data_IF_190690006581
#
_entry.id   IF_190690006581
#
_cell.length_a   1.000
_cell.length_b   1.000
_cell.length_c   1.000
_cell.angle_alpha   90.00
_cell.angle_beta   90.00
_cell.angle_gamma   90.00
#
_symmetry.space_group_name_H-M   'P 1'
#
loop_
_entity.id
_entity.type
_entity.pdbx_description
1 polymer ?
#
# COMPACT_ATOMS: atom_id res chain seq x y z
N UNK A 1 -17.37 22.21 -2.95
CA UNK A 1 -16.58 22.12 -2.29
C UNK A 1 -16.63 20.94 -1.11
N UNK A 2 -16.59 20.06 -1.21
CA UNK A 2 -16.55 18.47 -0.77
C UNK A 2 -16.54 18.77 0.95
N UNK A 3 -17.65 17.70 1.97
CA UNK A 3 -17.91 18.03 3.19
C UNK A 3 -17.20 17.19 3.99
N UNK A 4 -15.87 17.43 4.16
CA UNK A 4 -15.10 16.02 4.79
C UNK A 4 -15.59 15.51 6.52
N UNK A 5 -16.49 16.16 7.08
CA UNK A 5 -16.95 15.74 8.24
C UNK A 5 -18.71 15.08 7.73
N UNK A 6 -18.42 15.09 6.44
CA UNK A 6 -20.02 13.68 6.12
C UNK A 6 -19.03 12.50 5.87
N UNK A 7 -19.28 11.37 7.31
CA UNK A 7 -18.79 10.27 7.04
C UNK A 7 -19.54 9.05 6.48
N UNK A 8 -20.42 9.32 5.72
CA UNK A 8 -21.47 8.49 5.35
C UNK A 8 -21.57 7.39 4.40
N UNK A 9 -20.17 7.85 4.16
CA UNK A 9 -19.13 6.60 2.91
C UNK A 9 -18.04 6.48 3.61
N UNK A 10 -17.73 6.59 4.74
CA UNK A 10 -16.79 5.82 5.21
C UNK A 10 -17.00 4.48 5.81
N UNK A 11 -17.49 3.27 4.74
CA UNK A 11 -17.54 2.50 4.76
C UNK A 11 -17.12 1.25 5.05
N UNK A 12 -16.40 0.61 5.98
CA UNK A 12 -14.90 -0.21 5.94
C UNK A 12 -15.84 -1.84 6.42
N UNK A 13 -17.03 -2.05 6.84
CA UNK A 13 -17.57 -3.35 6.94
C UNK A 13 -18.27 -3.73 5.25
N UNK A 14 -17.35 -5.07 5.75
CA UNK A 14 -17.85 -5.91 3.81
C UNK A 14 -19.36 -6.27 4.00
N UNK A 15 -19.99 -6.17 5.01
CA UNK A 15 -21.45 -6.70 5.18
C UNK A 15 -22.49 -5.39 5.37
N UNK A 16 -21.80 -4.32 5.10
CA UNK A 16 -22.20 -2.84 4.82
C UNK A 16 -23.00 -2.78 3.37
N UNK A 17 -23.88 -2.76 2.92
CA UNK A 17 -24.63 -3.17 1.25
C UNK A 17 -23.74 -1.95 0.98
N UNK A 18 -23.54 -0.75 1.28
CA UNK A 18 -23.08 0.48 0.87
C UNK A 18 -21.47 0.35 0.80
N UNK A 19 -20.78 -0.59 1.18
CA UNK A 19 -19.56 -1.42 1.03
C UNK A 19 -19.36 -1.53 -0.68
N UNK A 20 -20.16 -2.36 -0.76
CA UNK A 20 -20.26 -3.10 -2.65
C UNK A 20 -20.99 -1.72 -3.83
N UNK A 21 -21.01 -1.12 -2.77
CA UNK A 21 -21.64 0.50 -3.75
C UNK A 21 -20.71 1.64 -4.48
N UNK A 22 -20.51 1.36 -5.51
CA UNK A 22 -19.20 2.32 -6.48
C UNK A 22 -19.72 3.92 -6.38
N UNK A 23 -20.57 4.18 -6.37
CA UNK A 23 -21.38 5.18 -5.76
C UNK A 23 -20.44 6.30 -4.45
N UNK A 24 -20.77 5.52 -3.30
CA UNK A 24 -20.30 5.17 -2.48
C UNK A 24 -18.50 5.22 -2.23
N UNK A 25 -18.30 4.31 -3.13
CA UNK A 25 -17.07 4.63 -3.00
C UNK A 25 -16.38 5.33 -3.52
N UNK A 26 -16.43 6.03 -4.79
CA UNK A 26 -16.33 6.97 -5.50
C UNK A 26 -16.22 8.51 -4.55
N UNK A 27 -17.27 8.68 -3.58
CA UNK A 27 -17.52 9.77 -2.69
C UNK A 27 -16.51 9.82 -2.03
N UNK A 28 -16.38 8.42 -1.13
CA UNK A 28 -15.11 8.24 -0.08
C UNK A 28 -14.00 8.75 -0.71
N UNK A 29 -13.65 8.04 -2.16
CA UNK A 29 -11.94 8.26 -2.55
C UNK A 29 -12.37 9.45 -3.03
N UNK A 30 -12.75 10.69 -3.25
CA UNK A 30 -12.91 12.17 -3.13
C UNK A 30 -12.66 12.47 -2.28
N UNK A 31 -13.16 12.49 -1.22
CA UNK A 31 -13.31 12.67 0.48
C UNK A 31 -11.92 12.65 1.04
N UNK A 32 -11.49 11.27 0.85
CA UNK A 32 -10.25 11.35 1.53
C UNK A 32 -9.24 11.77 0.65
N UNK A 33 -8.92 12.17 -0.47
CA UNK A 33 -8.32 12.52 -1.44
C UNK A 33 -7.53 14.00 -1.02
N UNK A 34 -9.19 14.70 -1.12
CA UNK A 34 -9.14 16.31 -1.00
C UNK A 34 -8.78 16.36 0.44
N UNK A 35 -9.01 15.51 1.46
CA UNK A 35 -8.31 15.83 2.69
C UNK A 35 -6.61 15.33 2.52
N UNK A 36 -6.11 14.25 2.22
CA UNK A 36 -4.87 14.07 1.54
C UNK A 36 -4.20 15.15 1.18
N UNK A 37 -4.89 15.99 0.24
CA UNK A 37 -4.26 16.82 -0.76
C UNK A 37 -4.10 18.17 0.18
N UNK A 38 -5.00 18.64 1.01
CA UNK A 38 -5.02 19.64 1.86
C UNK A 38 -4.11 19.70 2.95
N UNK A 39 -3.54 18.22 3.93
CA UNK A 39 -2.73 18.20 4.63
C UNK A 39 -1.06 17.72 4.74
N UNK A 40 -1.01 16.96 2.78
CA UNK A 40 -0.06 16.60 2.15
C UNK A 40 1.20 15.71 3.84
N UNK A 41 0.91 15.95 4.73
CA UNK A 41 1.58 14.90 5.66
C UNK A 41 2.29 14.17 5.52
N UNK A 42 1.59 12.99 4.55
CA UNK A 42 1.86 11.74 4.24
C UNK A 42 3.15 11.65 2.83
N UNK A 43 3.77 12.20 2.30
CA UNK A 43 3.96 12.88 1.15
C UNK A 43 5.67 11.60 1.04
N UNK A 44 6.11 11.39 2.74
CA UNK A 44 7.21 10.34 2.13
C UNK A 44 7.07 9.33 2.75
N UNK A 45 5.60 8.58 3.12
CA UNK A 45 5.22 7.49 3.99
C UNK A 45 4.96 6.49 2.65
N UNK A 46 4.61 6.74 1.50
CA UNK A 46 3.82 5.99 0.51
C UNK A 46 3.80 7.11 -0.84
N UNK A 47 4.28 5.88 -2.06
CA UNK A 47 4.32 6.35 -2.89
C UNK A 47 3.02 7.52 -3.72
N UNK A 48 1.98 6.17 -3.24
CA UNK A 48 0.43 7.12 -3.30
C UNK A 48 0.27 8.48 -3.35
N UNK A 49 1.27 8.98 -2.24
CA UNK A 49 0.57 10.55 -2.04
C UNK A 49 1.41 11.08 -2.81
N UNK A 50 2.79 11.26 -2.89
CA UNK A 50 3.26 11.81 -4.18
C UNK A 50 2.70 12.02 -5.67
N UNK A 51 2.47 10.79 -5.50
CA UNK A 51 1.44 10.60 -7.02
C UNK A 51 0.44 11.35 -7.07
N UNK A 52 -0.57 11.27 -5.67
CA UNK A 52 -1.89 12.05 -5.99
C UNK A 52 -1.45 13.63 -5.77
N UNK A 53 -0.64 13.95 -5.00
CA UNK A 53 -0.12 15.35 -4.93
C UNK A 53 0.33 16.26 -6.62
N UNK A 54 1.12 15.46 -7.06
CA UNK A 54 1.49 15.87 -8.08
C UNK A 54 0.46 15.68 -9.18
N UNK A 55 -0.12 14.86 -9.17
CA UNK A 55 -1.50 15.09 -10.45
C UNK A 55 -2.59 15.92 -10.17
N UNK A 56 -3.32 16.12 -8.71
CA UNK A 56 -3.76 17.38 -8.48
C UNK A 56 -3.07 18.75 -8.55
N UNK A 57 -2.05 18.60 -8.32
CA UNK A 57 -0.78 20.26 -8.85
C UNK A 57 -0.58 20.37 -10.27
N UNK A 58 -0.66 19.29 -11.15
CA UNK A 58 -0.75 19.29 -12.24
C UNK A 58 -1.90 20.13 -13.07
N UNK A 59 -3.02 19.34 -12.59
CA UNK A 59 -3.85 19.95 -13.41
C UNK A 59 -4.51 21.44 -13.26
N UNK A 60 -3.94 21.76 -11.85
CA UNK A 60 -3.97 23.42 -11.73
C UNK A 60 -2.82 23.96 -13.12
N UNK A 61 -1.76 23.54 -12.85
CA UNK A 61 -0.85 24.10 -14.04
C UNK A 61 -1.51 24.09 -15.51
N UNK A 62 -2.10 23.04 -15.65
CA UNK A 62 -2.58 22.73 -17.28
C UNK A 62 -4.27 24.39 -17.24
N UNK A 63 -4.66 24.36 -15.88
CA UNK A 63 -5.87 25.20 -16.10
C UNK A 63 -5.11 26.13 -16.15
N UNK A 64 -3.84 26.72 -14.97
CA UNK A 64 -3.27 28.37 -15.54
C UNK A 64 -2.57 28.33 -16.35
N UNK A 65 -2.02 27.48 -17.44
CA UNK A 65 -1.69 27.32 -18.91
C UNK A 65 -2.63 27.76 -20.13
N UNK A 66 -3.76 27.62 -19.98
CA UNK A 66 -5.45 27.70 -20.20
C UNK A 66 -5.45 28.99 -20.57
N UNK A 67 -5.81 29.03 -19.24
CA UNK A 67 -6.07 30.84 -18.86
C UNK A 67 -5.06 31.75 -19.42
N UNK A 68 -3.59 31.45 -19.34
CA UNK A 68 -2.42 32.67 -20.33
C UNK A 68 -2.81 32.52 -21.37
N UNK A 69 -2.79 31.16 -21.90
CA UNK A 69 -3.21 31.09 -23.51
C UNK A 69 -4.11 31.86 -24.27
N UNK A 70 -5.34 32.12 -23.09
CA UNK A 70 -6.50 32.62 -23.71
C UNK A 70 -6.60 34.11 -23.33
N UNK A 71 -5.17 34.62 -22.83
CA UNK A 71 -5.25 35.87 -22.36
C UNK A 71 -5.61 36.06 -21.04
N UNK A 72 -6.37 35.52 -20.06
CA UNK A 72 -6.83 35.67 -18.65
C UNK A 72 -6.15 35.96 -17.78
N UNK A 73 -4.94 35.76 -17.64
CA UNK A 73 -3.94 35.89 -16.82
C UNK A 73 -2.49 36.27 -17.41
N UNK A 74 -2.07 36.58 -16.94
CA UNK A 74 -0.08 37.58 -17.41
C UNK A 74 0.56 35.70 -17.32
N UNK A 75 1.92 35.83 -18.19
CA UNK A 75 2.67 34.72 -17.68
C UNK A 75 3.25 35.16 -16.62
N UNK A 76 3.19 33.78 -15.43
CA UNK A 76 4.42 33.68 -14.47
C UNK A 76 5.83 34.12 -14.49
N UNK A 77 6.05 34.97 -13.28
CA UNK A 77 6.93 36.03 -13.64
C UNK A 77 8.20 35.02 -12.92
N UNK A 78 8.27 33.84 -12.94
CA UNK A 78 9.71 33.44 -12.00
C UNK A 78 10.69 34.33 -11.30
N UNK A 79 11.15 35.17 -11.96
CA UNK A 79 11.41 36.57 -11.47
C UNK A 79 11.07 36.94 -9.76
N UNK A 80 9.96 37.32 -10.48
CA UNK A 80 9.26 37.81 -8.70
C UNK A 80 9.35 37.02 -7.53
N UNK A 81 10.18 37.86 -6.54
CA UNK A 81 10.13 37.66 -5.29
C UNK A 81 8.75 37.96 -4.60
N UNK A 82 7.67 36.82 -4.27
CA UNK A 82 6.90 37.10 -3.71
C UNK A 82 7.13 37.67 -2.59
N UNK A 83 7.87 38.08 -1.60
CA UNK A 83 7.99 38.45 -0.33
C UNK A 83 7.90 40.28 -0.59
N UNK A 84 8.47 40.73 -1.55
CA UNK A 84 8.93 41.57 -2.09
C UNK A 84 7.85 42.43 -2.85
N UNK A 85 6.23 42.29 -2.96
CA UNK A 85 5.11 42.96 -3.40
C UNK A 85 4.63 43.58 -3.00
N UNK A 86 4.17 44.85 -3.47
CA UNK A 86 3.35 46.22 -3.03
C UNK A 86 2.28 45.71 -2.26
N UNK A 87 1.83 46.40 -1.10
CA UNK A 87 0.87 45.94 0.16
C UNK A 87 -0.28 45.95 -0.64
N UNK A 88 -1.29 44.62 -0.80
CA UNK A 88 -2.37 44.67 -1.39
C UNK A 88 -2.00 43.47 -2.71
N UNK A 89 -1.51 43.65 -3.37
CA UNK A 89 -0.78 42.54 -4.42
C UNK A 89 -0.39 40.84 -4.09
N UNK A 90 -0.25 40.64 -2.73
CA UNK A 90 -0.11 39.33 -2.35
C UNK A 90 -1.63 38.20 -2.57
N UNK A 91 -2.41 39.57 -1.94
CA UNK A 91 -3.79 39.14 -2.07
C UNK A 91 -4.11 38.98 -3.60
N UNK A 92 -3.95 39.92 -4.34
CA UNK A 92 -4.54 39.14 -5.83
C UNK A 92 -3.90 38.32 -6.51
N UNK A 93 -2.68 37.94 -6.24
CA UNK A 93 -1.76 36.79 -6.71
C UNK A 93 -2.18 35.69 -6.21
N UNK A 94 -2.71 36.01 -4.76
CA UNK A 94 -2.94 34.33 -3.98
C UNK A 94 -4.41 34.39 -4.50
N UNK A 95 -5.09 34.85 -5.10
CA UNK A 95 -6.69 34.73 -5.52
C UNK A 95 -6.31 34.38 -6.51
N UNK A 96 -5.45 34.71 -7.61
CA UNK A 96 -5.22 34.19 -9.23
C UNK A 96 -4.73 33.08 -8.81
N UNK A 97 -3.84 32.32 -8.13
CA UNK A 97 -3.37 30.74 -7.99
C UNK A 97 -4.89 30.19 -7.54
N UNK A 98 -5.49 30.85 -6.29
CA UNK A 98 -6.72 29.74 -5.66
C UNK A 98 -7.58 29.68 -7.13
N UNK A 99 -7.92 30.77 -8.32
CA UNK A 99 -8.68 29.94 -9.55
C UNK A 99 -7.93 28.88 -10.16
N UNK A 100 -6.79 28.56 -10.18
CA UNK A 100 -6.34 27.70 -11.11
C UNK A 100 -5.90 25.83 -10.08
N UNK A 101 -6.09 26.18 -9.05
CA UNK A 101 -5.84 25.37 -7.98
C UNK A 101 -7.07 24.06 -8.48
N UNK A 102 -6.04 22.86 -8.81
CA UNK A 102 -6.35 21.42 -9.26
C UNK A 102 -7.39 20.91 -8.25
N UNK A 103 -8.66 20.22 -8.39
CA UNK A 103 -9.30 19.89 -7.43
C UNK A 103 -9.99 17.92 -7.87
N UNK A 104 -9.43 17.16 -7.12
CA UNK A 104 -9.89 15.91 -6.56
C UNK A 104 -10.53 14.93 -8.01
N UNK A 105 -11.74 16.18 -7.61
CA UNK A 105 -12.97 15.85 -9.14
C UNK A 105 -12.44 15.73 -10.52
N UNK A 106 -11.28 16.92 -11.05
CA UNK A 106 -10.95 16.50 -11.98
C UNK A 106 -10.04 15.89 -12.08
N UNK A 107 -9.72 14.54 -11.46
CA UNK A 107 -8.76 13.84 -11.71
C UNK A 107 -9.55 12.72 -12.39
N UNK A 108 -8.91 11.99 -13.85
CA UNK A 108 -9.55 11.23 -14.42
C UNK A 108 -9.57 9.75 -13.29
N UNK A 109 -10.57 9.01 -13.56
CA UNK A 109 -10.57 7.79 -13.21
C UNK A 109 -9.15 6.73 -13.05
N UNK A 110 -7.98 7.07 -14.49
CA UNK A 110 -7.23 6.06 -14.47
C UNK A 110 -6.02 6.83 -13.46
N UNK A 111 -6.12 7.97 -13.12
CA UNK A 111 -5.54 9.04 -12.14
C UNK A 111 -6.04 8.49 -10.56
N UNK A 112 -6.79 8.23 -10.49
CA UNK A 112 -7.39 8.10 -9.31
C UNK A 112 -7.10 6.58 -8.53
N UNK A 113 -7.09 5.42 -10.37
CA UNK A 113 -6.45 3.75 -9.88
C UNK A 113 -5.11 3.92 -9.75
N UNK A 114 -4.55 4.71 -9.91
CA UNK A 114 -2.90 5.19 -10.28
C UNK A 114 -2.31 4.98 -8.81
N UNK A 115 -3.16 5.86 -8.04
CA UNK A 115 -3.26 5.99 -6.06
C UNK A 115 -3.24 4.68 -5.61
N UNK A 116 -4.01 3.75 -6.24
CA UNK A 116 -4.21 2.66 -5.53
C UNK A 116 -3.50 1.59 -5.76
N UNK A 117 -2.76 1.54 -6.96
CA UNK A 117 -2.31 0.70 -7.27
C UNK A 117 -0.50 1.09 -6.83
N UNK A 118 -0.29 2.17 -6.01
CA UNK A 118 0.88 2.57 -5.65
C UNK A 118 0.60 2.32 -4.22
N UNK A 119 -0.29 1.84 -3.59
CA UNK A 119 -0.65 1.26 -2.31
C UNK A 119 -0.24 -0.03 -1.90
N UNK A 120 0.86 -0.17 -0.88
CA UNK A 120 1.03 -1.34 -1.06
C UNK A 120 0.79 -2.04 0.68
N UNK A 121 -0.15 -1.44 1.12
CA UNK A 121 -0.86 -1.77 2.31
C UNK A 121 0.06 -1.41 3.60
N UNK A 122 0.93 -1.12 3.55
CA UNK A 122 2.16 -1.18 4.88
C UNK A 122 2.04 -0.32 5.99
N UNK A 123 0.53 0.38 6.04
CA UNK A 123 -0.25 1.02 7.06
C UNK A 123 0.59 1.91 7.73
N UNK A 124 1.85 2.95 7.23
CA UNK A 124 2.41 3.83 7.60
C UNK A 124 1.98 5.18 8.10
N UNK A 125 1.16 5.26 6.66
CA UNK A 125 0.25 6.29 7.33
C UNK A 125 -0.48 6.33 8.13
N UNK A 126 -1.03 5.50 9.03
CA UNK A 126 -2.26 5.75 9.45
C UNK A 126 -1.64 5.90 11.37
N UNK A 127 -1.04 5.70 11.86
CA UNK A 127 -0.30 5.99 13.28
C UNK A 127 -0.06 7.87 13.07
N UNK A 128 0.33 8.30 11.78
CA UNK A 128 0.91 9.54 11.64
C UNK A 128 -0.27 10.48 11.17
N UNK A 129 -1.29 9.99 10.63
CA UNK A 129 -2.18 10.84 10.27
C UNK A 129 -3.32 10.76 11.11
N UNK A 130 -3.91 12.56 11.50
CA UNK A 130 -4.15 13.01 12.57
C UNK A 130 -5.42 12.89 12.44
N UNK A 131 -6.13 12.09 11.15
CA UNK A 131 -7.52 11.94 11.31
C UNK A 131 -8.40 10.12 11.04
N UNK A 132 -7.56 9.57 11.30
CA UNK A 132 -7.78 8.19 11.58
C UNK A 132 -8.85 7.88 12.17
N UNK A 133 -9.52 7.05 11.73
CA UNK A 133 -10.94 6.45 13.42
C UNK A 133 -10.28 6.52 14.79
N UNK A 134 -10.89 7.00 15.55
CA UNK A 134 -10.35 7.08 17.31
C UNK A 134 -9.20 7.99 17.68
N UNK A 135 -8.83 8.86 16.28
CA UNK A 135 -8.29 10.18 17.19
C UNK A 135 -9.29 11.38 17.11
N UNK A 136 -8.73 12.84 18.26
CA UNK A 136 -9.77 13.73 18.08
C UNK A 136 -9.63 14.26 16.66
N UNK A 137 -10.27 13.96 15.77
CA UNK A 137 -11.20 14.78 14.54
C UNK A 137 -12.17 13.58 13.92
N UNK A 138 -13.13 14.68 13.57
CA UNK A 138 -14.49 14.30 12.71
C UNK A 138 -14.13 14.07 11.73
N UNK A 139 -13.15 13.73 11.10
CA UNK A 139 -12.98 13.23 9.41
C UNK A 139 -12.83 11.77 9.03
N UNK A 140 -13.01 11.18 10.11
CA UNK A 140 -12.70 9.43 10.52
C UNK A 140 -12.00 8.91 9.15
N UNK A 141 -10.78 9.36 8.59
CA UNK A 141 -9.93 8.91 7.41
C UNK A 141 -9.15 7.51 7.81
N UNK A 142 -9.84 6.57 7.12
CA UNK A 142 -8.67 5.43 6.72
C UNK A 142 -8.26 5.38 5.71
N UNK A 143 -7.37 5.67 4.98
CA UNK A 143 -6.47 5.17 4.03
C UNK A 143 -6.56 3.58 3.74
N UNK A 144 -5.51 3.08 4.24
CA UNK A 144 -5.36 1.44 4.02
C UNK A 144 -6.79 0.41 4.10
N UNK A 145 -7.61 0.98 4.79
CA UNK A 145 -8.87 0.47 4.67
C UNK A 145 -9.81 0.60 3.72
N UNK A 146 -9.98 2.25 3.00
CA UNK A 146 -10.50 2.74 1.91
C UNK A 146 -9.80 1.91 0.57
N UNK A 147 -8.53 1.65 0.16
CA UNK A 147 -7.46 0.83 -0.40
C UNK A 147 -8.18 -0.58 -0.53
N UNK A 148 -8.59 -0.76 0.47
CA UNK A 148 -8.55 -2.23 0.79
C UNK A 148 -10.26 -2.75 -0.30
N UNK A 149 -10.93 -1.95 -0.15
CA UNK A 149 -12.35 -2.01 -0.37
C UNK A 149 -12.45 -1.24 -2.00
N UNK A 150 -11.55 -0.56 -2.22
CA UNK A 150 -11.24 -0.37 -3.69
C UNK A 150 -10.68 -1.62 -4.57
N UNK A 151 -9.75 -2.12 -3.66
CA UNK A 151 -9.39 -3.46 -4.41
C UNK A 151 -10.28 -4.23 -4.71
N UNK A 152 -11.83 -5.07 -3.66
CA UNK A 152 -12.37 -5.49 -3.39
C UNK A 152 -13.23 -5.29 -4.16
N UNK A 153 -13.79 -3.96 -4.66
CA UNK A 153 -15.02 -3.23 -5.84
C UNK A 153 -14.43 -3.94 -7.23
N UNK A 154 -13.01 -3.41 -7.13
CA UNK A 154 -12.17 -3.76 -9.14
C UNK A 154 -11.97 -5.48 -8.53
N UNK A 155 -12.08 -6.59 -7.68
CA UNK A 155 -11.87 -7.16 -7.70
C UNK A 155 -13.12 -8.27 -8.56
N UNK A 156 -13.99 -7.77 -7.47
CA UNK A 156 -15.87 -8.23 -7.70
C UNK A 156 -16.14 -8.11 -8.98
N UNK A 157 -15.65 -7.29 -9.31
CA UNK A 157 -15.50 -6.23 -11.14
C UNK A 157 -15.09 -7.46 -12.30
N UNK A 158 -13.77 -7.42 -11.95
CA UNK A 158 -13.12 -7.99 -13.21
C UNK A 158 -12.21 -9.41 -12.94
N UNK A 159 -12.38 -9.74 -11.44
CA UNK A 159 -11.75 -11.15 -10.83
C UNK A 159 -10.71 -10.80 -10.57
N UNK A 160 -9.89 -11.56 -10.07
CA UNK A 160 -8.54 -11.74 -9.89
C UNK A 160 -7.32 -11.98 -11.07
N UNK A 161 -6.31 -10.85 -11.00
CA UNK A 161 -5.52 -11.38 -12.08
C UNK A 161 -4.40 -12.82 -12.05
N UNK A 162 -4.45 -13.04 -13.29
CA UNK A 162 -3.82 -14.54 -12.33
C UNK A 162 -2.32 -14.46 -12.10
N UNK A 163 -1.50 -13.07 -12.31
CA UNK A 163 -0.07 -13.43 -11.44
C UNK A 163 -0.51 -12.82 -9.77
N UNK A 164 -1.73 -12.44 -10.13
CA UNK A 164 -2.12 -12.00 -8.61
C UNK A 164 -2.58 -13.30 -7.64
N UNK A 165 -3.33 -13.97 -7.95
CA UNK A 165 -3.16 -15.37 -7.82
C UNK A 165 -2.24 -16.18 -7.04
N UNK A 166 -1.52 -15.96 -8.37
CA UNK A 166 -0.14 -16.88 -8.41
C UNK A 166 0.79 -16.64 -7.00
N UNK A 167 1.18 -15.22 -7.02
CA UNK A 167 2.04 -14.26 -6.35
C UNK A 167 0.99 -14.51 -4.26
N UNK A 168 -0.60 -14.41 -4.74
CA UNK A 168 -1.33 -15.12 -3.33
C UNK A 168 -0.96 -16.19 -2.55
N UNK A 169 -0.66 -17.17 -3.42
CA UNK A 169 -0.68 -18.15 -2.83
C UNK A 169 1.35 -18.81 -2.53
N UNK A 170 1.53 -18.27 -0.92
CA UNK A 170 2.70 -17.78 -0.40
C UNK A 170 2.99 -19.03 -0.17
N UNK A 171 2.24 -20.16 0.39
CA UNK A 171 2.48 -20.87 0.67
C UNK A 171 2.71 -22.31 0.00
N UNK A 172 2.38 -22.06 -0.83
CA UNK A 172 2.54 -22.83 -2.42
C UNK A 172 3.74 -22.98 -3.19
N UNK A 173 4.21 -21.43 -2.71
CA UNK A 173 5.42 -21.26 -3.65
C UNK A 173 6.41 -21.24 -2.52
N UNK A 174 6.42 -21.34 -1.32
CA UNK A 174 7.42 -21.27 0.08
C UNK A 174 7.62 -22.85 -0.12
N UNK A 175 6.49 -23.96 -0.24
CA UNK A 175 6.64 -25.34 -0.29
C UNK A 175 7.58 -25.70 -1.60
N UNK A 176 7.41 -24.97 -2.61
CA UNK A 176 7.99 -25.52 -4.09
C UNK A 176 9.49 -24.67 -4.09
N UNK A 177 9.54 -23.89 -3.37
CA UNK A 177 10.72 -22.82 -3.20
C UNK A 177 11.41 -24.02 -2.15
N UNK A 178 10.94 -24.39 -1.75
CA UNK A 178 12.02 -25.52 -0.55
C UNK A 178 12.83 -26.23 -1.15
N UNK A 179 12.12 -26.98 -2.49
CA UNK A 179 12.77 -28.36 -3.11
C UNK A 179 13.03 -26.98 -4.95
N UNK A 180 13.01 -26.57 -5.35
CA UNK A 180 13.64 -25.85 -6.20
C UNK A 180 14.82 -24.63 -5.46
N UNK A 181 14.76 -24.24 -4.70
CA UNK A 181 15.45 -23.00 -4.06
C UNK A 181 16.71 -22.55 -5.10
N UNK A 182 17.61 -23.51 -4.79
CA UNK A 182 18.74 -23.00 -5.79
C UNK A 182 18.51 -23.11 -7.19
N UNK A 183 17.83 -23.88 -7.64
CA UNK A 183 17.61 -23.55 -9.27
C UNK A 183 16.47 -22.29 -9.22
N UNK A 184 15.87 -22.08 -8.63
CA UNK A 184 14.72 -20.23 -8.83
C UNK A 184 15.59 -19.80 -8.45
N UNK A 185 16.72 -19.46 -7.22
CA UNK A 185 17.78 -18.47 -7.03
C UNK A 185 19.10 -18.14 -8.40
N UNK A 186 18.81 -19.38 -8.84
CA UNK A 186 20.14 -19.24 -10.29
C UNK A 186 19.60 -18.68 -11.04
N UNK A 187 18.37 -18.96 -11.97
CA UNK A 187 17.36 -18.78 -12.60
C UNK A 187 17.13 -16.77 -12.69
N UNK A 188 16.59 -16.32 -11.25
CA UNK A 188 16.77 -15.11 -11.26
C UNK A 188 17.90 -14.56 -11.62
N UNK A 189 19.08 -15.09 -11.76
CA UNK A 189 20.40 -14.31 -12.06
C UNK A 189 20.84 -13.68 -13.60
N UNK A 190 19.51 -14.54 -14.11
CA UNK A 190 20.16 -14.82 -15.66
C UNK A 190 18.80 -14.13 -16.27
N UNK A 191 19.66 -13.06 -17.43
CA UNK A 191 18.71 -12.16 -17.56
C UNK A 191 17.50 -12.57 -18.33
N UNK A 192 17.93 -13.75 -19.29
CA UNK A 192 16.79 -14.23 -19.81
C UNK A 192 15.52 -14.56 -19.36
N UNK A 193 15.71 -15.09 -18.23
CA UNK A 193 14.97 -15.70 -17.54
C UNK A 193 14.18 -14.62 -16.96
N UNK A 194 14.51 -13.54 -16.11
CA UNK A 194 14.23 -12.18 -16.20
C UNK A 194 13.47 -12.12 -16.57
N UNK A 195 13.52 -11.50 -17.97
CA UNK A 195 12.36 -11.64 -19.32
C UNK A 195 11.74 -11.96 -19.22
N UNK A 196 12.02 -13.11 -19.47
CA UNK A 196 10.67 -14.11 -19.84
C UNK A 196 9.18 -14.33 -18.45
N UNK A 197 9.94 -13.83 -17.30
CA UNK A 197 9.22 -13.90 -16.12
C UNK A 197 8.29 -12.38 -16.23
N UNK A 198 8.73 -11.27 -16.72
CA UNK A 198 8.30 -10.45 -17.15
C UNK A 198 6.89 -10.47 -17.77
N UNK A 199 7.24 -11.14 -19.13
CA UNK A 199 6.08 -11.41 -20.24
C UNK A 199 5.34 -12.08 -19.92
N UNK A 200 5.53 -13.23 -19.05
CA UNK A 200 4.60 -14.69 -18.21
C UNK A 200 4.24 -14.18 -17.48
N UNK A 201 4.94 -13.72 -16.05
CA UNK A 201 4.23 -13.33 -14.47
C UNK A 201 4.11 -11.71 -14.49
N UNK A 202 4.24 -11.14 -15.11
CA UNK A 202 3.88 -9.90 -14.80
C UNK A 202 5.23 -8.92 -13.93
N UNK A 203 6.02 -9.98 -12.94
CA UNK A 203 7.68 -9.81 -12.76
C UNK A 203 7.93 -8.43 -12.99
N UNK A 204 8.36 -7.33 -13.42
CA UNK A 204 9.14 -6.43 -13.82
C UNK A 204 10.83 -6.81 -13.75
N UNK A 205 11.56 -7.21 -14.77
CA UNK A 205 12.93 -7.61 -14.44
C UNK A 205 13.46 -7.10 -13.85
N UNK A 206 13.35 -5.72 -13.67
CA UNK A 206 14.47 -4.97 -12.39
C UNK A 206 13.79 -5.07 -11.27
N UNK A 207 12.80 -5.86 -10.76
CA UNK A 207 12.59 -6.26 -9.66
C UNK A 207 13.62 -7.23 -8.28
N UNK A 208 13.68 -6.51 -7.62
CA UNK A 208 14.76 -7.67 -6.38
C UNK A 208 13.69 -8.12 -6.12
N UNK A 209 13.85 -9.95 -6.51
CA UNK A 209 13.37 -10.81 -5.60
C UNK A 209 13.89 -11.39 -4.46
N UNK A 210 12.96 -11.50 -3.53
CA UNK A 210 13.86 -12.36 -2.11
C UNK A 210 14.40 -13.57 -2.47
N UNK A 211 15.27 -14.34 -1.93
CA UNK A 211 16.02 -15.61 -2.30
C UNK A 211 15.05 -16.81 -1.57
N UNK A 212 14.75 -17.77 -1.67
CA UNK A 212 14.09 -19.06 -1.55
C UNK A 212 15.15 -19.43 -0.34
N UNK A 213 14.61 -20.29 0.86
CA UNK A 213 15.91 -20.89 1.22
C UNK A 213 15.60 -22.43 1.16
N UNK A 214 16.57 -23.32 0.95
CA UNK A 214 16.54 -24.77 0.96
C UNK A 214 15.40 -25.50 1.70
N UNK A 215 15.14 -25.46 2.97
CA UNK A 215 14.47 -25.74 3.71
C UNK A 215 13.37 -24.70 4.48
N UNK A 216 12.41 -25.29 4.69
CA UNK A 216 11.74 -24.32 5.40
C UNK A 216 12.00 -24.30 6.70
N UNK A 217 11.49 -23.33 7.33
CA UNK A 217 11.35 -23.13 9.12
C UNK A 217 10.75 -23.74 9.47
N UNK A 218 10.06 -24.38 9.62
CA UNK A 218 8.96 -25.26 9.92
C UNK A 218 9.72 -26.83 9.99
N UNK A 219 10.36 -27.08 8.70
CA UNK A 219 11.09 -28.33 8.79
C UNK A 219 12.19 -28.35 9.71
N UNK A 220 12.73 -27.19 10.23
CA UNK A 220 14.11 -26.69 10.82
C UNK A 220 13.84 -27.11 12.18
N UNK A 221 12.51 -26.62 12.63
CA UNK A 221 11.97 -26.71 13.98
C UNK A 221 11.13 -27.54 14.56
N UNK A 222 11.25 -28.87 13.38
CA UNK A 222 10.68 -30.27 13.84
C UNK A 222 11.73 -31.08 14.29
N UNK A 223 12.82 -30.48 13.49
CA UNK A 223 14.38 -31.14 14.12
C UNK A 223 14.89 -30.85 15.32
N UNK A 224 14.92 -29.29 15.58
CA UNK A 224 15.23 -28.58 16.48
C UNK A 224 14.62 -29.35 17.98
N UNK A 225 15.44 -29.54 18.50
CA UNK A 225 15.33 -30.21 20.13
C UNK A 225 15.82 -28.78 20.92
N UNK A 226 15.06 -28.40 22.07
CA UNK A 226 15.03 -27.15 23.13
C UNK A 226 15.56 -28.50 24.12
N UNK A 227 16.65 -27.74 24.44
CA UNK A 227 17.44 -28.38 25.80
C UNK A 227 16.77 -27.61 27.17
N UNK A 228 15.74 -27.20 27.16
CA UNK A 228 15.28 -26.61 28.31
C UNK A 228 14.38 -27.69 28.76
N UNK A 229 15.19 -27.94 30.09
CA UNK A 229 14.47 -28.97 31.12
C UNK A 229 13.02 -28.25 32.01
N UNK A 230 13.04 -27.05 32.49
CA UNK A 230 12.00 -26.51 33.02
C UNK A 230 11.60 -24.94 32.68
N UNK A 231 11.07 -24.90 31.85
CA UNK A 231 10.49 -23.42 30.51
C UNK A 231 10.07 -22.61 32.34
N UNK A 232 10.56 -20.98 31.91
CA UNK A 232 10.11 -19.93 32.78
C UNK A 232 8.85 -20.19 32.24
N UNK A 233 8.43 -20.23 31.03
CA UNK A 233 7.37 -19.46 30.05
C UNK A 233 7.50 -20.14 28.60
N UNK A 234 6.49 -20.38 28.07
CA UNK A 234 5.99 -20.79 26.82
C UNK A 234 5.07 -19.86 26.14
N UNK A 235 5.99 -20.09 24.72
CA UNK A 235 5.00 -19.20 23.42
C UNK A 235 5.16 -20.23 22.41
N UNK A 236 3.97 -19.61 21.65
CA UNK A 236 3.98 -19.79 20.09
C UNK A 236 4.87 -18.80 19.36
N UNK A 237 5.08 -19.75 17.80
CA UNK A 237 5.81 -19.32 16.99
C UNK A 237 5.38 -19.31 15.81
N UNK A 238 4.63 -18.03 15.33
CA UNK A 238 3.96 -17.84 13.69
C UNK A 238 4.86 -16.99 13.03
N UNK A 239 5.53 -18.16 11.85
CA UNK A 239 6.85 -17.77 10.98
C UNK A 239 6.25 -16.84 9.71
N UNK A 240 4.89 -16.93 9.96
CA UNK A 240 4.39 -16.16 8.38
C UNK A 240 5.15 -17.04 7.02
N UNK A 241 4.54 -16.72 5.98
CA UNK A 241 5.32 -17.50 4.51
C UNK A 241 6.18 -17.11 4.53
N UNK A 242 6.91 -15.63 4.80
CA UNK A 242 7.94 -15.38 4.88
C UNK A 242 9.32 -15.87 5.13
N UNK A 243 9.74 -15.46 6.88
CA UNK A 243 9.78 -16.38 7.77
C UNK A 243 10.75 -18.00 7.49
N UNK A 244 8.95 -18.70 6.99
CA UNK A 244 9.18 -20.04 6.56
C UNK A 244 9.68 -20.17 5.26
N UNK A 245 10.10 -19.57 4.52
CA UNK A 245 10.43 -20.00 3.65
C UNK A 245 11.46 -19.18 2.39
N UNK A 246 11.72 -17.48 3.24
CA UNK A 246 12.73 -16.62 2.12
C UNK A 246 13.56 -16.48 3.53
N UNK A 247 13.42 -16.15 4.82
CA UNK A 247 14.23 -15.62 5.86
C UNK A 247 14.47 -16.76 6.77
N UNK A 248 14.50 -18.01 6.61
CA UNK A 248 14.55 -18.53 7.69
C UNK A 248 15.07 -18.72 8.96
N UNK A 249 16.21 -17.99 8.28
CA UNK A 249 17.40 -17.46 9.84
C UNK A 249 16.80 -16.29 10.34
N UNK A 250 15.79 -15.56 10.06
CA UNK A 250 15.53 -14.78 11.42
C UNK A 250 14.38 -15.88 12.35
N UNK A 251 13.95 -16.79 11.78
CA UNK A 251 13.00 -17.59 12.34
C UNK A 251 14.25 -18.43 13.61
N UNK A 252 15.15 -19.27 13.01
CA UNK A 252 16.33 -19.61 14.04
C UNK A 252 16.50 -18.59 14.86
N UNK A 253 17.18 -17.72 14.61
CA UNK A 253 17.43 -16.67 15.90
C UNK A 253 16.81 -16.24 17.10
N UNK A 254 15.31 -15.99 16.78
CA UNK A 254 13.95 -15.92 17.49
C UNK A 254 14.09 -17.30 18.21
N UNK A 255 13.93 -18.42 17.35
CA UNK A 255 13.81 -19.38 18.95
C UNK A 255 15.33 -19.40 19.60
N UNK A 256 16.57 -19.27 19.10
CA UNK A 256 18.37 -19.50 20.08
C UNK A 256 17.70 -18.29 21.28
N UNK A 257 17.42 -17.10 20.59
CA UNK A 257 16.76 -16.04 22.19
C UNK A 257 15.86 -15.87 22.74
N UNK A 258 15.00 -17.16 22.31
CA UNK A 258 14.03 -17.34 23.14
C UNK A 258 14.26 -18.28 24.43
N UNK A 259 14.66 -19.51 23.96
CA UNK A 259 15.55 -19.97 24.59
C UNK A 259 16.60 -20.44 25.42
N UNK A 260 17.56 -19.25 25.17
CA UNK A 260 18.30 -18.05 25.99
C UNK A 260 18.19 -17.97 26.66
N UNK A 261 16.66 -17.58 26.79
CA UNK A 261 15.86 -16.45 27.81
C UNK A 261 15.14 -17.86 28.50
N UNK A 262 15.11 -18.96 28.45
CA UNK A 262 14.83 -20.38 28.94
C UNK A 262 13.44 -20.20 29.09
N UNK A 263 12.58 -19.86 27.34
CA UNK A 263 11.61 -20.03 27.24
C UNK A 263 11.36 -21.05 26.08
N UNK A 264 10.39 -21.67 26.36
CA UNK A 264 10.00 -22.82 25.62
C UNK A 264 9.28 -22.34 24.60
N UNK A 265 9.54 -22.63 23.01
CA UNK A 265 8.94 -22.41 22.10
C UNK A 265 8.02 -23.63 21.69
N UNK A 266 7.11 -22.98 20.47
CA UNK A 266 5.93 -24.54 20.10
C UNK A 266 5.81 -24.05 18.65
N UNK A 267 5.97 -24.74 17.69
CA UNK A 267 5.55 -24.36 16.27
C UNK A 267 4.29 -25.37 15.93
N UNK A 268 3.19 -24.84 16.64
CA UNK A 268 1.84 -25.97 16.13
C UNK A 268 1.45 -25.63 14.91
N UNK A 269 1.02 -26.67 13.76
CA UNK A 269 0.14 -26.47 12.38
C UNK A 269 0.08 -24.79 12.17
N UNK A 270 0.01 -24.29 10.97
CA UNK A 270 -0.13 -23.08 10.88
C UNK A 270 -0.71 -23.12 9.15
N UNK A 271 -1.13 -22.12 8.99
CA UNK A 271 -1.81 -21.66 7.36
C UNK A 271 -1.45 -20.15 7.28
N UNK A 272 -1.58 -19.80 6.19
CA UNK A 272 -1.18 -18.31 6.23
C UNK A 272 -2.08 -17.19 6.37
N UNK A 273 -1.37 -16.28 6.91
CA UNK A 273 -2.74 -15.60 7.51
C UNK A 273 -3.42 -14.29 6.68
N UNK A 274 -3.86 -14.58 5.42
CA UNK A 274 -4.22 -14.27 4.07
C UNK A 274 -4.04 -13.02 3.78
N UNK A 275 -2.82 -12.36 4.42
CA UNK A 275 -2.60 -11.03 4.37
C UNK A 275 -2.37 -10.42 2.13
N UNK A 276 -2.01 -11.80 1.98
CA UNK A 276 -1.39 -11.22 0.51
C UNK A 276 -2.82 -11.24 -0.63
N UNK A 277 -3.70 -12.10 -0.21
CA UNK A 277 -5.43 -12.64 -0.97
C UNK A 277 -5.71 -10.79 -0.78
N UNK A 278 -5.48 -10.05 0.66
CA UNK A 278 -6.28 -8.74 0.64
C UNK A 278 -5.90 -7.64 0.11
N UNK A 279 -4.27 -8.19 -0.55
CA UNK A 279 -3.71 -6.86 -1.57
C UNK A 279 -4.49 -6.48 -2.77
N UNK A 280 -4.98 -7.43 -3.45
CA UNK A 280 -5.95 -7.44 -4.81
C UNK A 280 -7.24 -7.55 -4.40
N UNK A 281 -7.70 -7.55 -2.78
CA UNK A 281 -9.17 -7.75 -2.55
C UNK A 281 -9.90 -9.04 -2.77
N UNK A 282 -8.96 -10.03 -3.08
CA UNK A 282 -9.23 -11.40 -2.99
C UNK A 282 -9.74 -11.89 -1.78
N UNK A 283 -11.47 -11.54 -1.26
CA UNK A 283 -11.85 -12.15 -0.23
C UNK A 283 -12.52 -13.35 0.06
N UNK A 284 -12.84 -13.95 -1.44
CA UNK A 284 -13.25 -15.67 -1.54
C UNK A 284 -12.24 -16.76 -1.57
N UNK A 285 -10.55 -15.97 -2.18
CA UNK A 285 -9.39 -16.66 -1.75
C UNK A 285 -8.77 -16.23 -0.78
N UNK A 286 -9.19 -15.79 0.52
CA UNK A 286 -8.99 -15.48 1.90
C UNK A 286 -9.62 -16.06 2.72
#
# INVERSE_FOLDING_TARGET
MINHSNVDNAVYDVNNPNYWDKNSLNKEIDRVYDICIGCRLCFNLCPSFPYLFNAVDKIGDDKRLVAEYDGRVEKENLDREYLDLPEGEHASEASVEVEFRGEVTDLSQEQKWEVVDLCYQCKLCDPICPYTPGKEHEFELDFPKLMTRVQALRTKDRGVKINDIFLSRTDLIGKLGSYFGPIINFSNRIKLFRWLMEKFIGIHRKRILPKLHTFTFEKWFRNHRSSIEKPADRVVIFATCYTNSNDVDLGVSAVEILEHNNIECVYPQQQCCGAPYLSPGDFDGF
#
